data_IF_662096774130
#
_entry.id   IF_662096774130
#
_cell.length_a   1.000
_cell.length_b   1.000
_cell.length_c   1.000
_cell.angle_alpha   90.00
_cell.angle_beta   90.00
_cell.angle_gamma   90.00
#
_symmetry.space_group_name_H-M   'P 1'
#
loop_
_entity.id
_entity.type
_entity.pdbx_description
1 polymer ?
#
# COMPACT_ATOMS: atom_id res chain seq x y z
N UNK A 1 -67.81 7.51 -69.57
CA UNK A 1 -66.79 6.64 -68.41
C UNK A 1 -67.09 6.47 -67.30
N UNK A 2 -67.39 5.69 -66.71
CA UNK A 2 -67.47 5.79 -64.79
C UNK A 2 -66.51 4.54 -64.56
N UNK A 3 -65.48 4.88 -63.82
CA UNK A 3 -64.70 3.74 -63.33
C UNK A 3 -65.07 3.40 -61.84
N UNK A 4 -65.38 2.27 -62.07
CA UNK A 4 -65.61 1.72 -60.46
C UNK A 4 -64.10 1.47 -59.78
N UNK A 5 -64.32 1.88 -58.14
CA UNK A 5 -63.17 2.04 -57.46
C UNK A 5 -63.54 0.42 -56.71
N UNK A 6 -62.50 -0.87 -56.29
CA UNK A 6 -63.02 -1.63 -55.29
C UNK A 6 -62.83 -1.00 -53.86
N UNK A 7 -64.60 -1.97 -53.32
CA UNK A 7 -64.05 -1.56 -51.64
C UNK A 7 -62.80 -2.84 -50.98
N UNK A 8 -62.48 -1.43 -50.52
CA UNK A 8 -61.27 -2.14 -49.59
C UNK A 8 -62.02 -2.44 -48.25
N UNK A 9 -62.05 -4.24 -48.11
CA UNK A 9 -62.53 -4.84 -46.81
C UNK A 9 -61.87 -4.76 -46.03
N UNK A 10 -62.38 -3.77 -44.56
CA UNK A 10 -61.11 -4.08 -43.45
C UNK A 10 -61.44 -5.66 -42.56
N UNK A 11 -60.48 -6.33 -42.56
CA UNK A 11 -60.30 -7.60 -41.85
C UNK A 11 -60.00 -6.76 -40.59
N UNK A 12 -60.95 -6.57 -39.39
CA UNK A 12 -60.44 -6.60 -37.70
C UNK A 12 -60.18 -8.06 -37.35
N UNK A 13 -58.76 -8.11 -37.14
CA UNK A 13 -58.25 -9.18 -36.42
C UNK A 13 -58.68 -8.69 -34.99
N UNK A 14 -59.64 -10.02 -34.80
CA UNK A 14 -59.95 -9.88 -33.05
C UNK A 14 -58.71 -10.01 -31.54
N UNK A 15 -58.90 -9.03 -30.70
CA UNK A 15 -57.83 -8.31 -30.04
C UNK A 15 -57.77 -9.53 -29.10
N UNK A 16 -56.84 -11.45 -29.38
CA UNK A 16 -56.56 -12.19 -28.20
C UNK A 16 -56.47 -11.26 -27.02
N UNK A 17 -56.75 -10.95 -26.05
CA UNK A 17 -56.50 -10.94 -24.50
C UNK A 17 -55.95 -12.22 -23.90
N UNK A 18 -54.61 -12.54 -24.20
CA UNK A 18 -53.71 -13.73 -23.85
C UNK A 18 -53.47 -13.26 -22.69
N UNK A 19 -53.82 -14.01 -21.56
CA UNK A 19 -53.47 -14.49 -20.28
C UNK A 19 -52.09 -13.78 -19.64
N UNK A 20 -52.06 -13.05 -18.65
CA UNK A 20 -50.38 -12.65 -18.25
C UNK A 20 -49.92 -13.08 -17.50
N UNK A 21 -49.95 -14.46 -17.85
CA UNK A 21 -48.79 -15.57 -17.08
C UNK A 21 -48.43 -16.48 -18.20
N UNK A 22 -46.94 -16.81 -18.10
CA UNK A 22 -46.11 -17.06 -18.34
C UNK A 22 -45.45 -17.00 -20.24
N UNK A 23 -44.79 -15.98 -20.32
CA UNK A 23 -43.93 -15.76 -21.63
C UNK A 23 -42.96 -14.98 -20.97
N UNK A 24 -41.85 -14.87 -19.79
CA UNK A 24 -40.78 -14.87 -19.91
C UNK A 24 -40.07 -15.80 -20.38
N UNK A 25 -39.88 -15.84 -21.71
CA UNK A 25 -39.73 -16.62 -22.60
C UNK A 25 -38.07 -16.36 -22.66
N UNK A 26 -37.27 -16.57 -21.88
CA UNK A 26 -35.78 -15.81 -22.58
C UNK A 26 -35.50 -16.52 -23.82
N UNK A 27 -35.72 -15.70 -25.39
CA UNK A 27 -35.41 -16.69 -26.74
C UNK A 27 -34.02 -17.55 -26.15
N UNK A 28 -34.29 -18.88 -26.35
CA UNK A 28 -33.11 -19.45 -26.44
C UNK A 28 -31.83 -19.35 -27.09
N UNK A 29 -31.86 -18.35 -28.19
CA UNK A 29 -30.99 -17.80 -29.00
C UNK A 29 -29.94 -17.13 -28.52
N UNK A 30 -30.93 -15.90 -27.46
CA UNK A 30 -30.07 -14.87 -26.62
C UNK A 30 -29.36 -14.95 -25.66
N UNK A 31 -29.78 -16.21 -24.83
CA UNK A 31 -29.10 -16.91 -24.05
C UNK A 31 -27.17 -17.50 -24.06
N UNK A 32 -27.79 -18.27 -25.36
CA UNK A 32 -26.33 -18.41 -25.99
C UNK A 32 -25.42 -17.61 -26.22
N UNK A 33 -25.79 -16.57 -27.08
CA UNK A 33 -25.38 -15.00 -27.11
C UNK A 33 -24.29 -14.38 -25.85
N UNK A 34 -24.97 -14.54 -24.66
CA UNK A 34 -25.24 -14.43 -23.54
C UNK A 34 -23.75 -14.75 -22.72
N UNK A 35 -23.92 -15.77 -22.69
CA UNK A 35 -22.94 -16.63 -22.41
C UNK A 35 -21.68 -16.46 -23.21
N UNK A 36 -21.17 -16.62 -24.35
CA UNK A 36 -20.24 -16.17 -25.20
C UNK A 36 -19.59 -14.83 -24.33
N UNK A 37 -20.66 -13.61 -24.71
CA UNK A 37 -19.95 -12.54 -24.15
C UNK A 37 -19.41 -12.72 -22.84
N UNK A 38 -20.51 -13.42 -21.98
CA UNK A 38 -19.84 -13.71 -20.35
C UNK A 38 -18.84 -14.32 -20.15
N UNK A 39 -18.31 -15.59 -21.06
CA UNK A 39 -17.30 -16.13 -20.83
C UNK A 39 -16.07 -15.27 -21.82
N UNK A 40 -16.21 -14.55 -22.45
CA UNK A 40 -15.13 -13.08 -22.78
C UNK A 40 -15.10 -12.22 -21.82
N UNK A 41 -16.19 -11.99 -20.89
CA UNK A 41 -15.99 -10.87 -20.29
C UNK A 41 -15.38 -11.37 -18.77
N UNK A 42 -15.50 -12.68 -18.53
CA UNK A 42 -14.73 -13.72 -17.30
C UNK A 42 -13.57 -13.63 -17.57
N UNK A 43 -12.98 -13.67 -18.69
CA UNK A 43 -11.44 -13.86 -19.66
C UNK A 43 -10.72 -12.62 -19.86
N UNK A 44 -11.45 -11.45 -19.99
CA UNK A 44 -11.19 -9.97 -19.97
C UNK A 44 -11.01 -9.21 -18.83
N UNK A 45 -11.74 -9.65 -17.51
CA UNK A 45 -11.69 -9.28 -16.20
C UNK A 45 -11.27 -10.10 -15.01
N UNK A 46 -10.49 -10.77 -15.50
CA UNK A 46 -10.01 -12.11 -14.41
C UNK A 46 -9.37 -11.53 -13.63
N UNK A 47 -9.72 -11.65 -12.51
CA UNK A 47 -8.94 -10.90 -11.47
C UNK A 47 -7.59 -11.14 -10.86
N UNK A 48 -7.09 -12.49 -11.75
CA UNK A 48 -5.88 -12.57 -11.27
C UNK A 48 -5.04 -11.69 -12.25
N UNK A 49 -5.48 -11.66 -13.70
CA UNK A 49 -4.99 -10.30 -14.05
C UNK A 49 -4.82 -8.99 -13.88
N UNK A 50 -6.17 -8.42 -13.56
CA UNK A 50 -5.90 -7.18 -12.43
C UNK A 50 -5.08 -7.05 -11.62
N UNK A 51 -5.20 -7.97 -10.68
CA UNK A 51 -4.27 -8.03 -9.46
C UNK A 51 -2.37 -8.23 -10.15
N UNK A 52 -2.16 -8.81 -11.03
CA UNK A 52 -0.78 -8.92 -11.89
C UNK A 52 -0.66 -7.34 -12.44
N UNK A 53 -1.68 -7.14 -13.12
CA UNK A 53 -1.41 -5.13 -13.80
C UNK A 53 -1.55 -4.16 -12.54
N UNK A 54 -2.17 -4.74 -11.42
CA UNK A 54 -2.18 -3.88 -10.57
C UNK A 54 -0.59 -3.87 -9.85
N UNK A 55 0.19 -5.41 -9.51
CA UNK A 55 1.04 -5.23 -8.84
C UNK A 55 2.08 -4.80 -9.90
N UNK A 56 2.40 -5.08 -11.18
CA UNK A 56 2.85 -4.90 -12.18
C UNK A 56 3.68 -3.29 -11.78
N UNK A 57 2.53 -2.49 -11.90
CA UNK A 57 3.01 -1.11 -12.35
C UNK A 57 4.15 -0.85 -10.87
N UNK A 58 3.76 -0.41 -9.51
CA UNK A 58 4.46 -0.27 -8.38
C UNK A 58 5.98 -0.69 -8.85
N UNK A 59 5.92 -2.21 -9.16
CA UNK A 59 7.19 -2.90 -9.45
C UNK A 59 8.13 -2.42 -10.80
N UNK A 60 7.43 -1.87 -12.08
CA UNK A 60 8.35 -1.05 -12.69
C UNK A 60 8.55 0.07 -12.09
N UNK A 61 7.87 0.99 -11.41
CA UNK A 61 8.31 2.22 -11.06
C UNK A 61 9.68 1.94 -10.13
N UNK A 62 9.36 1.22 -8.88
CA UNK A 62 10.35 0.62 -8.35
C UNK A 62 11.76 0.76 -8.77
N UNK A 63 11.47 -0.67 -10.02
CA UNK A 63 12.91 -0.45 -10.75
C UNK A 63 13.82 0.61 -11.22
N UNK A 64 12.61 1.32 -12.12
CA UNK A 64 13.23 2.68 -12.31
C UNK A 64 13.55 3.46 -11.58
N UNK A 65 12.96 3.63 -10.21
CA UNK A 65 13.54 4.52 -9.56
C UNK A 65 15.26 4.24 -8.94
N UNK A 66 14.92 3.21 -8.65
CA UNK A 66 16.15 2.49 -8.35
C UNK A 66 17.73 2.57 -8.97
N UNK A 67 16.98 2.75 -10.70
CA UNK A 67 18.17 2.45 -12.05
C UNK A 67 18.49 3.63 -11.73
N UNK A 68 17.45 5.05 -12.35
CA UNK A 68 18.03 6.23 -12.17
C UNK A 68 18.97 6.85 -11.17
N UNK A 69 18.65 6.46 -9.86
CA UNK A 69 18.97 6.57 -8.48
C UNK A 69 20.71 5.61 -8.96
N UNK A 70 20.81 4.90 -9.03
CA UNK A 70 22.15 4.25 -8.87
C UNK A 70 22.98 5.13 -10.12
N UNK A 71 21.89 5.49 -11.15
CA UNK A 71 23.13 6.29 -11.86
C UNK A 71 23.68 7.38 -12.42
N UNK A 72 22.59 8.49 -11.29
CA UNK A 72 22.73 9.61 -10.87
C UNK A 72 23.76 9.93 -9.47
N UNK A 73 23.97 8.74 -9.13
CA UNK A 73 24.40 8.85 -7.45
C UNK A 73 26.14 9.57 -7.41
N UNK A 74 26.53 10.22 -7.11
CA UNK A 74 28.11 10.51 -6.70
C UNK A 74 28.29 9.78 -6.36
N UNK A 75 28.48 8.15 -5.73
CA UNK A 75 28.64 7.19 -5.06
C UNK A 75 28.94 6.28 -6.07
N UNK A 76 29.93 5.44 -5.96
CA UNK A 76 30.16 4.25 -6.33
C UNK A 76 28.70 3.24 -6.54
N UNK A 77 28.33 2.41 -7.42
CA UNK A 77 27.45 1.57 -7.92
C UNK A 77 27.35 0.98 -6.28
N UNK A 78 28.13 0.42 -5.83
CA UNK A 78 27.96 -0.40 -4.63
C UNK A 78 27.99 0.37 -3.19
N UNK A 79 28.51 1.27 -3.12
CA UNK A 79 28.21 2.22 -2.42
C UNK A 79 26.51 3.00 -2.46
N UNK A 80 26.04 3.21 -3.37
CA UNK A 80 24.73 3.22 -3.79
C UNK A 80 23.98 2.57 -2.78
N UNK A 81 24.09 1.23 -3.67
CA UNK A 81 23.20 0.67 -2.85
C UNK A 81 23.39 0.14 -0.90
N UNK A 82 24.49 0.47 -0.64
CA UNK A 82 24.60 0.62 0.84
C UNK A 82 24.08 1.43 1.50
N UNK A 83 23.83 3.16 0.76
CA UNK A 83 23.50 4.29 1.26
C UNK A 83 21.99 3.87 0.82
N UNK A 84 21.09 3.14 -0.23
CA UNK A 84 19.83 2.68 -0.49
C UNK A 84 19.35 1.66 0.58
N UNK A 85 19.97 0.68 0.79
CA UNK A 85 19.31 -0.40 1.82
C UNK A 85 19.65 0.29 3.34
N UNK A 86 20.89 1.41 3.74
CA UNK A 86 20.67 1.74 4.81
C UNK A 86 19.25 2.72 4.86
N UNK A 87 18.57 3.25 3.86
CA UNK A 87 17.30 3.58 3.35
C UNK A 87 15.89 2.71 4.47
N UNK A 88 16.36 1.46 4.45
CA UNK A 88 15.24 0.52 5.08
C UNK A 88 15.78 0.41 6.90
N UNK A 89 16.97 0.57 7.25
CA UNK A 89 17.36 0.92 8.51
C UNK A 89 18.79 0.10 8.88
N UNK A 90 19.23 0.21 10.23
CA UNK A 90 20.42 -0.04 10.41
C UNK A 90 20.30 -1.79 10.34
N UNK A 91 19.69 -2.43 10.89
CA UNK A 91 19.51 -3.96 10.76
C UNK A 91 19.66 -4.64 9.20
N UNK A 92 18.56 -4.01 8.39
CA UNK A 92 19.14 -4.03 6.90
C UNK A 92 20.56 -3.88 6.51
N UNK A 93 20.84 -2.91 6.80
CA UNK A 93 22.30 -2.48 6.08
C UNK A 93 23.36 -2.99 6.87
N UNK A 94 23.71 -2.94 8.02
CA UNK A 94 24.58 -4.22 8.89
C UNK A 94 24.68 -5.70 8.40
N UNK A 95 23.54 -6.22 7.80
CA UNK A 95 23.44 -7.46 7.64
C UNK A 95 24.03 -7.88 5.94
N UNK A 96 24.52 -6.53 5.16
CA UNK A 96 24.94 -6.44 3.96
C UNK A 96 26.60 -6.09 4.24
N UNK A 97 27.14 -5.18 4.92
CA UNK A 97 28.00 -4.16 5.21
C UNK A 97 28.13 -3.87 6.87
N UNK A 98 28.93 -4.30 7.48
CA UNK A 98 29.01 -4.08 8.92
C UNK A 98 29.55 -2.24 8.84
N UNK A 99 29.19 -1.37 10.23
CA UNK A 99 29.00 -0.22 10.35
C UNK A 99 30.19 0.19 11.35
N UNK A 100 30.73 1.31 11.59
CA UNK A 100 29.57 2.72 11.66
C UNK A 100 29.64 3.12 10.33
N UNK A 101 28.65 4.33 10.18
CA UNK A 101 28.20 5.05 8.95
C UNK A 101 28.52 6.68 9.23
N UNK A 102 29.42 7.55 8.57
CA UNK A 102 29.76 8.56 9.07
C UNK A 102 28.64 10.05 8.02
N UNK A 103 28.11 11.15 8.79
CA UNK A 103 27.47 12.05 7.97
C UNK A 103 28.35 12.12 6.61
N UNK A 104 27.29 12.25 5.39
CA UNK A 104 27.84 13.01 4.54
C UNK A 104 28.66 11.48 3.62
N UNK A 105 29.41 10.33 3.89
CA UNK A 105 29.37 9.04 3.46
C UNK A 105 28.16 8.31 2.77
N UNK A 106 28.76 6.80 2.28
CA UNK A 106 27.39 6.15 1.93
C UNK A 106 27.02 5.29 3.02
N UNK A 107 26.02 4.86 2.94
CA UNK A 107 25.33 4.56 4.56
C UNK A 107 24.22 5.55 5.09
N UNK A 108 24.83 6.33 5.89
CA UNK A 108 24.61 7.06 6.53
C UNK A 108 23.45 8.22 6.22
N UNK A 109 22.31 7.93 7.17
CA UNK A 109 20.96 8.67 7.15
C UNK A 109 20.52 9.19 8.29
N UNK A 110 19.79 9.97 8.46
CA UNK A 110 19.91 11.09 9.63
C UNK A 110 18.61 10.07 10.41
N UNK A 111 17.89 9.27 9.69
CA UNK A 111 16.70 8.64 10.51
C UNK A 111 17.86 7.46 11.28
N UNK A 112 18.77 6.82 10.91
CA UNK A 112 19.44 5.98 11.47
C UNK A 112 20.49 6.73 12.93
N UNK A 113 20.36 8.10 12.94
CA UNK A 113 21.34 8.87 13.95
C UNK A 113 20.27 9.22 14.47
N UNK A 114 19.81 8.63 15.54
CA UNK A 114 19.02 9.44 16.50
C UNK A 114 19.53 10.14 17.83
N UNK A 115 20.78 10.22 17.73
CA UNK A 115 21.41 10.70 18.82
C UNK A 115 21.99 12.71 18.32
N UNK A 116 22.31 12.03 16.64
CA UNK A 116 22.49 13.78 15.71
C UNK A 116 24.23 13.80 16.35
N UNK A 117 24.90 12.45 16.10
CA UNK A 117 26.64 12.54 16.81
C UNK A 117 27.48 12.60 15.01
N UNK A 118 26.68 12.24 14.17
CA UNK A 118 27.15 12.31 12.65
C UNK A 118 27.74 10.47 12.61
N UNK A 119 26.96 9.64 13.33
CA UNK A 119 27.33 8.08 13.03
C UNK A 119 26.16 7.55 13.39
N UNK A 120 25.68 7.21 12.14
CA UNK A 120 24.51 5.87 12.01
C UNK A 120 24.85 4.48 11.81
N UNK A 121 23.90 3.75 12.76
CA UNK A 121 24.27 2.58 12.95
C UNK A 121 25.95 2.29 13.57
N UNK A 122 26.08 3.05 14.42
CA UNK A 122 27.16 2.18 15.53
C UNK A 122 26.55 1.75 16.49
N UNK A 123 27.74 0.77 16.90
CA UNK A 123 27.48 -0.17 17.94
C UNK A 123 26.58 0.13 18.62
N UNK A 124 26.56 1.15 19.36
CA UNK A 124 25.69 1.79 20.37
C UNK A 124 23.99 1.86 19.95
N UNK A 125 24.19 1.39 18.56
CA UNK A 125 22.12 1.85 18.00
C UNK A 125 21.42 0.72 17.79
N UNK A 126 22.31 -0.80 17.81
CA UNK A 126 21.71 -2.31 18.53
C UNK A 126 21.16 -2.23 19.51
N UNK A 127 21.11 -1.64 20.85
CA UNK A 127 21.16 -1.62 21.72
C UNK A 127 19.35 -1.06 22.48
N UNK A 128 19.51 0.50 21.47
CA UNK A 128 18.28 0.94 21.95
C UNK A 128 16.85 0.90 21.10
N UNK A 129 16.92 -0.28 19.83
CA UNK A 129 16.20 -0.20 19.12
C UNK A 129 15.28 -1.48 19.89
N UNK A 130 16.17 -2.65 20.32
CA UNK A 130 15.83 -3.41 21.44
C UNK A 130 14.94 -3.75 22.33
N UNK A 131 15.03 -2.13 23.20
CA UNK A 131 14.52 -1.85 24.25
C UNK A 131 12.86 -1.60 23.97
N UNK A 132 12.62 -1.18 22.47
CA UNK A 132 11.47 -0.47 22.51
C UNK A 132 9.74 -1.41 21.22
N UNK A 133 10.59 -2.83 21.65
CA UNK A 133 9.72 -3.77 20.95
C UNK A 133 9.48 -5.48 22.18
N UNK A 134 8.18 -5.02 23.25
CA UNK A 134 7.72 -5.93 23.53
C UNK A 134 6.77 -5.73 24.76
N UNK A 135 5.69 -5.34 25.34
CA UNK A 135 4.29 -5.73 26.11
C UNK A 135 4.66 -7.11 27.00
N UNK A 136 5.03 -7.27 28.09
CA UNK A 136 5.01 -8.17 28.66
C UNK A 136 5.85 -9.15 29.63
N UNK A 137 5.50 -9.00 30.52
CA UNK A 137 6.38 -9.77 31.92
C UNK A 137 7.89 -9.39 32.17
N UNK A 138 7.79 -8.46 33.60
CA UNK A 138 8.59 -7.93 34.18
C UNK A 138 8.92 -9.62 35.38
N UNK A 139 9.97 -10.07 34.83
CA UNK A 139 10.41 -11.27 36.28
C UNK A 139 11.42 -10.04 36.92
N UNK A 140 11.38 -9.96 37.64
CA UNK A 140 12.61 -9.97 39.29
C UNK A 140 13.78 -9.74 38.74
N UNK A 141 14.36 -8.31 38.60
CA UNK A 141 15.61 -8.40 39.58
C UNK A 141 16.06 -7.03 39.33
N UNK A 142 16.85 -6.37 40.11
CA UNK A 142 17.04 -5.68 41.45
C UNK A 142 16.92 -3.85 40.58
N UNK A 143 16.09 -3.04 41.08
CA UNK A 143 16.17 -1.57 41.16
C UNK A 143 16.95 -0.70 41.78
N UNK A 144 18.46 -0.60 41.15
CA UNK A 144 18.75 0.55 41.57
C UNK A 144 18.45 2.18 42.12
N UNK A 145 18.18 2.10 42.86
CA UNK A 145 17.26 3.23 43.51
C UNK A 145 18.05 4.77 43.34
N UNK A 146 18.25 5.43 42.39
CA UNK A 146 18.74 6.75 41.99
C UNK A 146 17.98 7.63 42.51
N UNK A 147 18.06 8.29 43.88
CA UNK A 147 17.75 9.05 44.44
C UNK A 147 16.81 10.31 43.92
N UNK A 148 15.78 11.09 44.16
CA UNK A 148 15.01 11.75 43.24
C UNK A 148 15.98 13.05 43.88
N UNK A 149 16.37 13.85 42.85
CA UNK A 149 17.07 15.33 43.26
C UNK A 149 15.71 15.96 43.83
N UNK A 150 15.57 16.47 44.88
CA UNK A 150 15.42 17.62 45.66
C UNK A 150 15.04 18.71 44.98
N UNK A 151 14.07 18.82 44.41
CA UNK A 151 13.68 20.59 43.77
C UNK A 151 13.37 21.29 44.65
N UNK A 152 14.15 22.09 45.39
CA UNK A 152 14.30 23.04 46.27
C UNK A 152 13.96 24.04 45.76
N UNK A 153 11.99 24.13 45.59
CA UNK A 153 11.23 25.63 45.63
C UNK A 153 10.90 26.68 46.73
N UNK A 154 12.32 27.59 46.52
CA UNK A 154 11.85 28.64 47.32
C UNK A 154 10.40 29.20 47.73
N UNK A 155 10.67 30.00 48.84
CA UNK A 155 9.44 30.38 49.71
C UNK A 155 9.18 31.41 49.11
N UNK A 156 7.87 31.06 48.34
CA UNK A 156 7.16 32.47 48.16
C UNK A 156 5.78 32.14 49.64
N UNK A 157 5.97 33.54 50.26
CA UNK A 157 5.26 33.78 51.46
C UNK A 157 3.79 34.34 50.63
N UNK A 158 2.75 33.88 51.11
CA UNK A 158 1.00 33.84 50.80
C UNK A 158 0.62 34.74 52.13
N UNK A 159 0.92 36.37 51.19
CA UNK A 159 -0.39 37.27 52.19
C UNK A 159 -2.09 36.79 51.96
N UNK A 160 -2.89 36.97 53.33
CA UNK A 160 -3.99 36.09 53.19
C UNK A 160 -5.06 37.39 53.18
N UNK A 161 -5.99 37.56 52.44
CA UNK A 161 -6.80 38.52 52.08
C UNK A 161 -7.70 38.47 53.58
#
# INVERSE_FOLDING_TARGET
>A
MAMALPHTGYISTPMTTGNTNDEIGLNPRMTRRQRRADEMRRKALSPLRILLMVLALPLTIGMITIGVYLRISDYERHEAVIHLVALAGCDTVQRLVPGPFFEGGPGYHKRNDPDGDGVACGTRGLQRQRTTAMPGTAGNAPRQTQAPRERTVGTAKFLKP
#
